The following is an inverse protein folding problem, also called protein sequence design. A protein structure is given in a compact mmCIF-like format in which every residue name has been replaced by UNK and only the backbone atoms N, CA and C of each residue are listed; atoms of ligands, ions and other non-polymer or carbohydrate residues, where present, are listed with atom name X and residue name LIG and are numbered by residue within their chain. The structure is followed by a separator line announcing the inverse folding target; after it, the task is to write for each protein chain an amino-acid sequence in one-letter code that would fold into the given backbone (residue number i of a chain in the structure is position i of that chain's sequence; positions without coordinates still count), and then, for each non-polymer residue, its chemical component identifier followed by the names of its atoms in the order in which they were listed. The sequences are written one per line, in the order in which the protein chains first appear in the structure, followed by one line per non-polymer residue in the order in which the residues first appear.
data_IF_216729683649
#
_entry.id   IF_216729683649
#
_cell.length_a   1.000
_cell.length_b   1.000
_cell.length_c   1.000
_cell.angle_alpha   90.00
_cell.angle_beta   90.00
_cell.angle_gamma   90.00
#
_symmetry.space_group_name_H-M   'P 1'
#
loop_
_entity.id
_entity.type
_entity.pdbx_description
1 polymer ?
#
# COMPACT_ATOMS: atom_id res chain seq x y z
N UNK A 1 79.17 -40.30 5.46
CA UNK A 1 79.19 -40.13 6.54
C UNK A 1 78.76 -38.62 6.76
N UNK A 2 77.86 -38.67 7.58
CA UNK A 2 76.18 -38.71 8.21
C UNK A 2 75.21 -37.95 7.95
N UNK A 3 74.09 -38.30 7.83
CA UNK A 3 72.67 -37.66 8.32
C UNK A 3 72.93 -37.16 9.48
N UNK A 4 72.55 -35.54 9.88
CA UNK A 4 72.21 -35.01 11.30
C UNK A 4 70.73 -34.87 11.18
N UNK A 5 69.98 -35.10 12.26
CA UNK A 5 68.62 -35.41 12.93
C UNK A 5 67.50 -34.46 12.35
N UNK A 6 66.12 -34.60 12.35
CA UNK A 6 65.41 -34.18 12.42
C UNK A 6 65.21 -32.99 13.34
N UNK A 7 64.49 -32.04 13.02
CA UNK A 7 63.82 -31.34 13.94
C UNK A 7 62.16 -31.20 13.33
N UNK A 8 60.92 -31.83 14.70
CA UNK A 8 59.95 -31.59 14.13
C UNK A 8 59.78 -29.75 14.11
N UNK A 9 58.71 -29.68 13.31
CA UNK A 9 57.51 -27.95 13.66
C UNK A 9 56.76 -27.97 14.79
N UNK A 10 57.18 -26.86 14.92
CA UNK A 10 55.79 -26.46 16.06
C UNK A 10 54.77 -26.45 16.04
N UNK A 11 53.46 -27.47 16.53
CA UNK A 11 51.97 -27.14 16.59
C UNK A 11 51.38 -25.49 16.54
N UNK A 12 50.84 -24.99 15.52
CA UNK A 12 50.46 -23.58 15.38
C UNK A 12 48.91 -23.95 16.05
N UNK A 13 48.98 -22.92 17.23
CA UNK A 13 47.47 -23.03 17.50
C UNK A 13 46.48 -22.34 16.86
N UNK A 14 45.14 -23.14 16.45
CA UNK A 14 44.58 -22.80 15.77
C UNK A 14 44.05 -20.82 16.15
N UNK A 15 44.04 -19.52 16.01
CA UNK A 15 43.58 -18.44 15.93
C UNK A 15 42.21 -18.03 15.52
N UNK A 16 41.20 -17.59 16.73
CA UNK A 16 39.75 -18.18 16.45
C UNK A 16 39.84 -17.27 15.37
N UNK A 17 39.09 -17.23 14.00
CA UNK A 17 38.53 -15.75 13.57
C UNK A 17 37.51 -15.52 14.20
N UNK A 18 37.38 -13.89 14.38
CA UNK A 18 35.91 -13.44 14.92
C UNK A 18 35.42 -13.04 13.67
N UNK A 19 34.32 -13.59 13.07
CA UNK A 19 33.62 -12.85 12.02
C UNK A 19 32.96 -12.26 12.65
N UNK A 20 33.42 -10.68 12.15
CA UNK A 20 32.59 -9.22 12.07
C UNK A 20 31.69 -9.62 11.41
N UNK A 21 30.27 -9.21 12.22
CA UNK A 21 28.90 -9.20 11.07
C UNK A 21 29.25 -7.94 10.33
N UNK A 22 29.32 -8.24 9.64
CA UNK A 22 28.81 -6.61 8.40
C UNK A 22 27.30 -6.32 8.87
N UNK A 23 27.40 -5.38 9.80
CA UNK A 23 25.92 -4.54 9.58
C UNK A 23 25.58 -3.78 8.58
N UNK A 24 24.74 -4.58 8.15
CA UNK A 24 24.05 -4.02 6.34
C UNK A 24 23.34 -2.66 7.03
N UNK A 25 24.33 -1.78 6.36
CA UNK A 25 23.95 -0.24 6.31
C UNK A 25 22.99 0.21 6.15
N UNK A 26 21.76 0.65 6.69
CA UNK A 26 20.58 1.10 6.16
C UNK A 26 20.64 2.27 5.33
N UNK A 27 19.59 1.68 4.55
CA UNK A 27 18.86 2.76 2.94
C UNK A 27 19.50 3.79 3.50
N UNK A 28 20.70 4.10 2.48
CA UNK A 28 21.03 5.62 2.52
C UNK A 28 20.57 5.84 1.67
N UNK A 29 19.41 6.69 1.15
CA UNK A 29 18.20 7.42 0.22
C UNK A 29 19.52 8.32 -0.32
N UNK A 30 20.38 7.94 -1.06
CA UNK A 30 21.16 9.10 -1.64
C UNK A 30 20.63 10.03 -2.44
N UNK A 31 20.37 11.26 -2.09
CA UNK A 31 20.18 12.60 -3.26
C UNK A 31 21.27 13.07 -3.65
N UNK A 32 21.54 11.76 -4.55
CA UNK A 32 22.43 12.36 -5.72
C UNK A 32 21.68 12.80 -7.13
N UNK A 33 21.82 13.98 -7.54
CA UNK A 33 21.20 14.50 -8.86
C UNK A 33 22.14 13.96 -9.51
N UNK A 34 21.57 12.66 -9.76
CA UNK A 34 23.15 12.06 -10.82
C UNK A 34 22.94 13.29 -12.16
N UNK A 35 23.42 13.55 -12.64
CA UNK A 35 23.60 14.41 -14.14
C UNK A 35 23.22 12.90 -15.29
N UNK A 36 22.42 13.47 -16.20
CA UNK A 36 22.23 11.59 -16.86
C UNK A 36 23.62 11.28 -17.49
N UNK A 37 23.71 10.42 -17.88
CA UNK A 37 24.56 9.35 -18.20
C UNK A 37 25.39 10.17 -20.02
N UNK A 38 26.27 10.54 -19.79
CA UNK A 38 26.77 11.26 -21.37
C UNK A 38 26.63 9.95 -22.19
N UNK A 39 26.05 9.94 -23.04
CA UNK A 39 26.27 8.96 -24.36
C UNK A 39 27.80 9.32 -24.71
N UNK A 40 28.35 8.42 -25.30
CA UNK A 40 29.57 8.28 -25.94
C UNK A 40 30.04 7.24 -27.08
N UNK A 41 31.07 7.75 -28.20
CA UNK A 41 30.63 6.90 -29.25
C UNK A 41 29.42 6.28 -29.74
N UNK A 42 29.22 5.49 -30.76
CA UNK A 42 28.34 5.11 -31.41
C UNK A 42 27.01 4.91 -30.84
N UNK A 43 26.37 4.98 -29.78
CA UNK A 43 25.82 5.29 -28.99
C UNK A 43 25.28 6.21 -28.38
N UNK A 44 26.13 7.86 -29.01
CA UNK A 44 25.77 8.69 -29.28
C UNK A 44 25.21 9.71 -30.22
N UNK A 45 23.48 8.64 -30.86
CA UNK A 45 22.76 9.39 -31.87
C UNK A 45 21.54 9.88 -31.42
N UNK A 46 21.06 10.39 -31.75
CA UNK A 46 19.73 11.26 -32.27
C UNK A 46 18.40 10.86 -31.01
N UNK A 47 18.73 9.13 -31.77
CA UNK A 47 17.60 8.57 -30.93
C UNK A 47 17.84 7.93 -29.33
N UNK A 48 18.97 7.53 -29.29
CA UNK A 48 19.27 7.24 -28.07
C UNK A 48 19.90 8.37 -26.88
N UNK A 49 19.74 9.97 -27.52
CA UNK A 49 19.89 11.23 -26.72
C UNK A 49 18.61 11.23 -26.27
N UNK A 50 17.44 11.35 -27.33
CA UNK A 50 15.90 11.43 -26.87
C UNK A 50 15.29 10.57 -25.74
N UNK A 51 15.91 9.17 -26.15
CA UNK A 51 15.51 8.61 -24.77
C UNK A 51 16.18 8.43 -23.52
N UNK A 52 17.02 9.08 -23.68
CA UNK A 52 17.85 9.57 -22.22
C UNK A 52 17.23 10.87 -21.52
N UNK A 53 16.62 11.82 -22.22
CA UNK A 53 16.00 12.48 -22.19
C UNK A 53 14.55 12.69 -21.74
N UNK A 54 13.88 11.35 -22.33
CA UNK A 54 12.51 10.96 -21.60
C UNK A 54 12.75 10.30 -20.33
N UNK A 55 13.62 9.64 -20.49
CA UNK A 55 14.36 8.71 -18.98
C UNK A 55 14.25 10.09 -17.87
N UNK A 56 15.33 11.21 -18.20
CA UNK A 56 15.50 11.54 -16.92
C UNK A 56 14.25 12.79 -16.92
N UNK A 57 13.58 12.91 -17.70
CA UNK A 57 12.14 14.07 -17.60
C UNK A 57 11.46 13.13 -16.78
N UNK A 58 11.15 11.66 -17.11
CA UNK A 58 9.86 10.80 -16.62
C UNK A 58 10.94 10.53 -14.82
N UNK A 59 11.99 10.35 -14.69
CA UNK A 59 12.59 10.54 -13.50
C UNK A 59 12.30 11.41 -12.64
N UNK A 60 12.22 12.70 -12.76
CA UNK A 60 11.91 14.30 -12.35
C UNK A 60 10.70 14.48 -11.77
N UNK A 61 9.61 13.48 -13.07
CA UNK A 61 8.01 14.09 -13.13
C UNK A 61 7.74 12.69 -12.12
N UNK A 62 8.22 11.52 -12.14
CA UNK A 62 7.95 10.62 -10.92
C UNK A 62 8.40 11.29 -9.39
N UNK A 63 9.45 11.63 -9.55
CA UNK A 63 9.74 11.85 -7.80
C UNK A 63 8.92 13.07 -6.95
N UNK A 64 8.41 14.34 -8.68
CA UNK A 64 7.39 14.80 -8.22
C UNK A 64 5.91 14.77 -7.66
N UNK A 65 5.55 13.55 -8.41
CA UNK A 65 4.22 12.78 -7.93
C UNK A 65 4.31 12.10 -6.74
N UNK A 66 5.55 11.50 -6.50
CA UNK A 66 5.78 10.84 -5.42
C UNK A 66 5.72 11.70 -3.88
N UNK A 67 6.45 12.68 -4.30
CA UNK A 67 6.55 13.94 -3.35
C UNK A 67 4.88 14.50 -3.09
N UNK A 68 4.36 14.86 -3.97
CA UNK A 68 2.74 15.26 -3.83
C UNK A 68 1.91 14.47 -3.14
N UNK A 69 2.02 13.05 -3.68
CA UNK A 69 1.45 11.78 -3.07
C UNK A 69 1.55 11.60 -1.48
N UNK A 70 2.66 11.85 -0.99
CA UNK A 70 3.12 11.58 -0.06
C UNK A 70 2.58 13.55 1.15
N UNK A 71 3.16 14.31 0.36
CA UNK A 71 3.07 15.61 1.07
C UNK A 71 1.33 16.12 1.26
N UNK A 72 0.59 15.86 0.15
CA UNK A 72 -0.66 16.65 0.23
C UNK A 72 -1.71 15.72 0.43
N UNK A 73 -1.48 13.90 -0.50
CA UNK A 73 -2.78 13.32 -0.53
C UNK A 73 -2.85 12.56 0.71
N UNK A 74 -1.68 12.63 1.32
CA UNK A 74 -1.63 11.74 2.58
C UNK A 74 -2.28 13.14 3.85
N UNK A 75 -2.05 14.12 4.09
CA UNK A 75 -2.72 14.90 4.75
C UNK A 75 -4.50 15.30 4.41
N UNK A 76 -4.02 15.55 2.91
CA UNK A 76 -5.95 15.42 2.91
C UNK A 76 -7.07 14.59 2.90
N UNK A 77 -6.56 13.26 3.01
CA UNK A 77 -7.15 11.93 3.43
C UNK A 77 -7.31 12.18 4.77
N UNK A 78 -6.05 12.57 5.48
CA UNK A 78 -6.69 12.28 7.28
C UNK A 78 -7.46 13.71 7.60
N UNK A 79 -7.50 14.46 6.98
CA UNK A 79 -8.25 15.74 6.86
C UNK A 79 -10.23 14.86 6.53
N UNK A 80 -9.95 14.74 5.60
CA UNK A 80 -11.13 14.07 4.93
C UNK A 80 -11.75 13.02 5.82
N UNK A 81 -10.95 12.11 6.34
CA UNK A 81 -11.26 10.91 7.44
C UNK A 81 -11.65 11.46 8.60
N UNK A 82 -11.31 12.27 9.24
CA UNK A 82 -11.81 13.22 10.54
C UNK A 82 -13.26 13.34 10.26
N UNK A 83 -13.34 14.46 9.06
CA UNK A 83 -14.77 14.72 8.54
C UNK A 83 -15.48 13.69 8.78
N UNK A 84 -15.02 13.03 7.84
CA UNK A 84 -16.26 11.46 7.14
C UNK A 84 -16.55 10.71 8.50
N UNK A 85 -15.52 10.49 9.87
CA UNK A 85 -16.02 10.02 10.88
C UNK A 85 -16.59 10.85 12.37
N UNK A 86 -16.99 12.27 12.11
CA UNK A 86 -17.63 13.06 12.58
C UNK A 86 -19.50 12.66 11.93
N UNK A 87 -19.04 12.66 10.87
CA UNK A 87 -20.34 12.49 10.17
C UNK A 87 -21.24 11.19 10.35
N UNK A 88 -20.02 10.22 10.46
CA UNK A 88 -20.32 8.94 10.67
C UNK A 88 -21.05 9.01 12.09
N UNK A 89 -20.59 9.56 13.17
CA UNK A 89 -20.86 9.50 14.61
C UNK A 89 -22.39 10.33 14.66
N UNK A 90 -22.15 11.47 13.93
CA UNK A 90 -23.90 11.91 13.87
C UNK A 90 -25.11 10.92 13.66
N UNK A 91 -24.31 10.32 12.22
CA UNK A 91 -25.13 10.16 11.50
C UNK A 91 -25.47 8.36 12.40
N UNK A 92 -25.17 8.09 13.44
CA UNK A 92 -25.78 6.97 14.30
C UNK A 92 -26.40 7.10 15.35
N UNK A 93 -25.95 8.68 16.09
CA UNK A 93 -26.72 9.20 17.16
C UNK A 93 -27.84 9.64 16.58
N UNK A 94 -28.05 10.10 15.07
CA UNK A 94 -29.51 10.22 14.91
C UNK A 94 -30.41 9.01 14.46
N UNK A 95 -29.58 8.13 13.56
CA UNK A 95 -30.28 6.69 13.77
C UNK A 95 -30.87 6.14 15.18
N UNK A 96 -30.16 6.07 16.20
CA UNK A 96 -30.27 5.48 17.65
C UNK A 96 -31.56 6.24 18.48
N UNK A 97 -31.64 7.53 17.55
CA UNK A 97 -33.11 7.99 18.06
C UNK A 97 -34.28 8.11 17.27
N UNK A 98 -34.28 7.23 16.55
CA UNK A 98 -35.51 6.81 15.39
C UNK A 98 -35.75 5.50 15.44
N UNK A 99 -37.44 5.90 15.72
CA UNK A 99 -38.57 4.95 16.11
C UNK A 99 -37.59 3.15 15.57
N UNK A 100 -37.82 1.77 16.19
CA UNK A 100 -37.89 1.04 15.59
C UNK A 100 -38.01 0.53 14.02
N UNK A 101 -37.38 -0.32 13.44
CA UNK A 101 -37.44 -0.10 12.15
C UNK A 101 -39.04 -1.00 12.19
N UNK A 102 -39.61 -1.74 12.41
CA UNK A 102 -41.04 -2.30 12.38
C UNK A 102 -41.95 -1.73 12.38
N UNK A 103 -41.65 -0.15 13.15
CA UNK A 103 -42.43 0.70 13.75
C UNK A 103 -42.69 1.76 12.28
N UNK A 104 -41.31 1.78 11.87
CA UNK A 104 -41.68 2.81 10.50
C UNK A 104 -42.47 2.58 9.33
N UNK A 105 -43.04 3.19 8.60
CA UNK A 105 -43.91 3.24 7.56
C UNK A 105 -43.18 2.92 6.42
N UNK A 106 -43.80 1.52 6.15
CA UNK A 106 -43.27 1.17 4.68
C UNK A 106 -44.42 1.46 3.84
N UNK A 107 -44.04 2.14 2.78
CA UNK A 107 -45.23 2.30 1.71
C UNK A 107 -45.53 1.25 0.66
N UNK A 108 -46.55 1.14 -0.20
CA UNK A 108 -45.97 0.39 -1.33
C UNK A 108 -44.97 0.14 -2.01
N UNK A 109 -44.72 1.00 -2.62
CA UNK A 109 -43.99 1.40 -3.65
C UNK A 109 -42.02 0.97 -2.97
N UNK A 110 -41.85 0.65 -1.48
CA UNK A 110 -40.94 0.00 -0.98
C UNK A 110 -40.82 -1.27 -0.69
N UNK A 111 -39.47 -2.03 -0.91
CA UNK A 111 -39.54 -3.21 -1.19
C UNK A 111 -40.31 -4.27 -2.12
N UNK A 112 -40.72 -3.71 -3.31
CA UNK A 112 -40.92 -4.79 -4.20
C UNK A 112 -40.54 -5.39 -4.73
N UNK A 113 -40.95 -6.46 -4.78
CA UNK A 113 -40.44 -7.97 -5.40
C UNK A 113 -41.54 -8.73 -6.73
N UNK A 114 -40.74 -8.02 -7.62
CA UNK A 114 -41.63 -9.06 -8.83
C UNK A 114 -41.46 -10.91 -8.90
N UNK A 115 -39.98 -10.81 -8.76
CA UNK A 115 -39.50 -11.96 -9.11
C UNK A 115 -38.73 -12.35 -7.64
N UNK A 116 -38.11 -13.29 -6.70
CA UNK A 116 -37.38 -13.65 -5.96
C UNK A 116 -36.42 -13.26 -6.65
N UNK A 117 -35.02 -13.16 -5.64
CA UNK A 117 -33.95 -13.37 -5.79
C UNK A 117 -33.40 -14.56 -6.22
N UNK A 118 -31.92 -14.89 -6.93
CA UNK A 118 -31.91 -16.45 -7.42
C UNK A 118 -31.09 -17.01 -6.24
N UNK A 119 -30.82 -15.72 -5.42
CA UNK A 119 -29.99 -17.03 -4.27
C UNK A 119 -30.74 -16.23 -2.60
N UNK A 120 -30.49 -17.46 -1.79
CA UNK A 120 -30.70 -17.22 -0.51
C UNK A 120 -32.04 -17.58 0.04
N UNK A 121 -32.97 -16.51 0.73
CA UNK A 121 -34.37 -16.58 0.90
C UNK A 121 -35.52 -15.67 -0.44
N UNK A 122 -34.52 -15.19 -1.47
CA UNK A 122 -35.17 -14.58 -2.65
C UNK A 122 -35.68 -13.17 -2.36
N UNK A 123 -35.61 -12.45 -0.94
CA UNK A 123 -36.05 -11.45 -0.61
C UNK A 123 -35.04 -10.28 -0.27
N UNK A 124 -33.90 -10.44 0.62
CA UNK A 124 -32.66 -9.71 0.37
C UNK A 124 -31.68 -9.73 -0.57
N UNK A 125 -31.58 -8.43 -0.34
CA UNK A 125 -30.63 -7.74 -1.46
C UNK A 125 -28.89 -8.22 -1.21
N UNK A 126 -27.46 -8.35 -2.42
CA UNK A 126 -26.59 -8.62 -2.04
C UNK A 126 -26.41 -8.03 -0.53
N UNK A 127 -26.21 -6.42 -0.47
CA UNK A 127 -26.09 -5.32 0.30
C UNK A 127 -26.97 -5.09 1.79
N UNK A 128 -27.86 -6.47 1.88
CA UNK A 128 -29.27 -6.36 2.92
C UNK A 128 -28.37 -5.80 4.27
N UNK A 129 -28.69 -5.70 5.24
CA UNK A 129 -27.96 -5.07 6.51
C UNK A 129 -29.38 -5.25 7.48
N UNK A 130 -29.53 -6.33 8.46
CA UNK A 130 -30.55 -6.32 9.21
C UNK A 130 -31.24 -4.62 9.98
N UNK A 131 -30.20 -4.57 10.25
CA UNK A 131 -29.90 -3.02 11.07
C UNK A 131 -30.52 -1.88 11.26
N UNK A 132 -30.41 -2.03 9.58
CA UNK A 132 -31.23 -1.19 8.58
C UNK A 132 -32.11 -1.17 7.48
N UNK A 133 -32.21 -2.24 7.04
CA UNK A 133 -33.33 -2.56 6.32
C UNK A 133 -33.95 -3.78 6.82
N UNK A 134 -35.82 -3.34 6.50
CA UNK A 134 -36.78 -4.12 7.32
C UNK A 134 -37.68 -4.44 6.14
N UNK A 135 -38.03 -5.68 5.82
CA UNK A 135 -39.18 -5.93 4.83
C UNK A 135 -40.34 -6.56 5.15
N UNK A 136 -41.59 -5.30 5.93
CA UNK A 136 -42.77 -5.61 5.99
C UNK A 136 -43.23 -6.56 4.91
N UNK A 137 -43.44 -8.05 5.43
CA UNK A 137 -44.36 -8.57 4.70
C UNK A 137 -46.11 -8.46 5.04
N UNK A 138 -46.73 -8.39 4.55
CA UNK A 138 -48.23 -8.12 4.41
C UNK A 138 -48.32 -10.13 5.00
N UNK A 139 -49.13 -10.11 6.00
CA UNK A 139 -50.47 -11.27 6.27
C UNK A 139 -51.21 -11.59 5.62
#
# INVERSE_FOLDING_TARGET
MLPRPSMLPPLKLAGRQGHASILRSTLQRRFASTEPPKLVGPMDNAFNRERLAVKHHAAQSADLWRKLCIYIVIPALIIGSINAKNLWDEHWEHWEHMPPLEERVQYPYMNIRTKAFPWGDGDKTLFWNPKVNYHRKDE
#
